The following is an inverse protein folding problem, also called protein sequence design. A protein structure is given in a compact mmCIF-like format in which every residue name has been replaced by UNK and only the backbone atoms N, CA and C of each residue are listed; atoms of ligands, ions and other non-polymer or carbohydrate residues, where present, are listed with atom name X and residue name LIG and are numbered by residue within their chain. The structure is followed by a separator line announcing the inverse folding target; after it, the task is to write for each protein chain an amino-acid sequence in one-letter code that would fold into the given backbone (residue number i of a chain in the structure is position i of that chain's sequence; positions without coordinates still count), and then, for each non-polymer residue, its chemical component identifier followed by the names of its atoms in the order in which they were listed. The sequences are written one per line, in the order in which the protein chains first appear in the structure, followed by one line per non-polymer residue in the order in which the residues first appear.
data_IF_145341097898
#
_entry.id   IF_145341097898
#
_cell.length_a   1.000
_cell.length_b   1.000
_cell.length_c   1.000
_cell.angle_alpha   90.00
_cell.angle_beta   90.00
_cell.angle_gamma   90.00
#
_symmetry.space_group_name_H-M   'P 1'
#
loop_
_entity.id
_entity.type
_entity.pdbx_description
1 polymer ?
#
# COMPACT_ATOMS: atom_id res chain seq x y z
N UNK A 1 -25.76 4.53 -17.28
CA UNK A 1 -24.17 4.61 -17.73
C UNK A 1 -23.32 5.24 -16.60
N UNK A 2 -23.21 4.19 -15.71
CA UNK A 2 -21.91 4.11 -14.44
C UNK A 2 -21.18 2.99 -14.39
N UNK A 3 -19.88 2.69 -14.99
CA UNK A 3 -18.24 2.12 -14.85
C UNK A 3 -18.48 0.80 -14.81
N UNK A 4 -17.89 -0.07 -16.05
CA UNK A 4 -17.09 -0.54 -16.67
C UNK A 4 -16.55 -1.96 -14.94
N UNK A 5 -17.54 -2.89 -15.10
CA UNK A 5 -17.10 -4.19 -14.73
C UNK A 5 -16.07 -4.77 -16.21
N UNK A 6 -14.70 -4.05 -15.68
CA UNK A 6 -13.89 -4.78 -16.90
C UNK A 6 -13.22 -6.25 -16.31
N UNK A 7 -14.21 -7.22 -16.60
CA UNK A 7 -13.33 -8.62 -16.26
C UNK A 7 -12.51 -8.81 -17.34
N UNK A 8 -11.05 -8.24 -16.92
CA UNK A 8 -10.44 -8.74 -18.56
C UNK A 8 -9.83 -10.02 -17.72
N UNK A 9 -9.94 -11.17 -18.58
CA UNK A 9 -9.40 -12.36 -18.35
C UNK A 9 -7.70 -12.26 -18.34
N UNK A 10 -7.29 -12.67 -17.45
CA UNK A 10 -5.97 -12.47 -17.19
C UNK A 10 -5.19 -11.17 -16.33
N UNK A 11 -5.88 -10.27 -15.90
CA UNK A 11 -5.26 -8.76 -15.21
C UNK A 11 -5.41 -9.24 -13.90
N UNK A 12 -4.59 -10.75 -13.02
CA UNK A 12 -4.85 -10.18 -11.83
C UNK A 12 -4.61 -8.80 -10.72
N UNK A 13 -5.93 -8.43 -10.60
CA UNK A 13 -5.80 -7.17 -9.57
C UNK A 13 -5.14 -7.49 -8.30
N UNK A 14 -4.09 -7.00 -7.77
CA UNK A 14 -3.68 -6.94 -6.67
C UNK A 14 -3.97 -6.41 -5.42
N UNK A 15 -4.87 -6.76 -4.67
CA UNK A 15 -4.86 -5.86 -3.72
C UNK A 15 -3.89 -5.48 -3.04
N UNK A 16 -3.89 -4.57 -2.28
CA UNK A 16 -2.49 -4.26 -1.51
C UNK A 16 -3.08 -3.46 -0.12
N UNK A 17 -2.47 -2.97 1.03
CA UNK A 17 -2.81 -1.87 1.99
C UNK A 17 -1.23 -1.08 2.11
N UNK A 18 -1.64 -0.03 2.11
CA UNK A 18 -0.77 1.13 2.09
C UNK A 18 -0.49 2.04 3.03
N UNK A 19 0.87 2.39 4.06
CA UNK A 19 0.68 3.01 4.68
C UNK A 19 1.47 4.44 5.01
N UNK A 20 1.47 5.37 5.64
CA UNK A 20 2.46 6.30 5.42
C UNK A 20 3.76 6.21 6.29
N UNK A 21 5.03 6.39 6.00
CA UNK A 21 5.86 5.84 6.39
C UNK A 21 6.40 6.93 7.83
N UNK A 22 6.17 6.79 8.82
CA UNK A 22 6.34 7.25 10.33
C UNK A 22 5.25 7.75 10.83
N UNK A 23 4.15 7.51 9.93
CA UNK A 23 2.41 7.58 10.56
C UNK A 23 1.94 6.31 11.61
N UNK A 24 2.07 6.92 12.50
CA UNK A 24 1.65 6.06 14.05
C UNK A 24 0.02 5.45 13.73
N UNK A 25 -0.65 6.78 13.72
CA UNK A 25 -2.05 7.23 12.75
C UNK A 25 -2.79 6.89 11.86
N UNK A 26 -2.33 6.55 10.79
CA UNK A 26 -2.85 6.09 9.49
C UNK A 26 -2.98 4.51 9.31
N UNK A 27 -4.13 4.33 9.83
CA UNK A 27 -4.36 2.63 9.68
C UNK A 27 -4.13 1.75 8.07
N UNK A 28 -3.23 2.82 7.18
CA UNK A 28 -2.91 1.82 6.09
C UNK A 28 -4.68 2.13 5.36
N UNK A 29 -4.57 1.93 3.90
CA UNK A 29 -5.24 2.29 2.84
C UNK A 29 -5.23 1.73 2.08
N UNK A 30 -6.67 0.54 1.92
CA UNK A 30 -6.55 -0.55 1.00
C UNK A 30 -6.78 -0.09 -0.65
N UNK A 31 -5.64 -0.68 -1.72
CA UNK A 31 -5.36 0.01 -3.06
C UNK A 31 -5.32 -1.46 -3.90
N UNK A 32 -6.00 -1.60 -4.56
CA UNK A 32 -6.05 -2.67 -6.04
C UNK A 32 -4.87 -2.13 -6.94
N UNK A 33 -4.07 -2.49 -7.47
CA UNK A 33 -2.62 -2.72 -8.35
C UNK A 33 -2.92 -3.38 -9.29
N UNK A 34 -3.25 -2.90 -10.55
CA UNK A 34 -3.52 -4.23 -11.71
C UNK A 34 -1.47 -3.79 -12.48
N UNK A 35 -1.01 -4.70 -12.43
CA UNK A 35 0.42 -4.51 -12.22
C UNK A 35 0.79 -4.31 -14.01
N UNK A 36 -0.46 -4.98 -14.83
CA UNK A 36 -0.06 -4.57 -16.42
C UNK A 36 -0.53 -3.20 -16.49
N UNK A 37 -0.95 -2.03 -15.89
CA UNK A 37 -1.48 -0.89 -16.22
C UNK A 37 0.13 0.10 -15.90
N UNK A 38 1.36 -0.45 -15.44
CA UNK A 38 2.31 0.11 -15.26
C UNK A 38 3.53 -0.85 -15.82
N UNK A 39 3.58 0.33 -16.87
CA UNK A 39 5.25 -0.23 -17.26
C UNK A 39 6.59 -0.24 -16.73
N UNK A 40 5.98 0.86 -15.79
CA UNK A 40 7.57 0.74 -14.41
C UNK A 40 7.27 1.25 -13.19
N UNK A 41 7.88 1.01 -12.12
CA UNK A 41 7.53 1.21 -11.02
C UNK A 41 7.00 2.92 -10.55
N UNK A 42 7.75 3.51 -11.31
CA UNK A 42 7.63 5.32 -11.30
C UNK A 42 6.32 5.97 -11.69
N UNK A 43 5.70 4.71 -12.33
CA UNK A 43 4.40 5.15 -12.93
C UNK A 43 3.25 4.75 -11.49
N UNK A 44 3.87 3.49 -11.32
CA UNK A 44 3.07 3.18 -9.78
C UNK A 44 3.15 4.40 -8.77
N UNK A 45 4.24 4.55 -8.40
CA UNK A 45 4.16 5.44 -7.43
C UNK A 45 3.91 6.82 -7.47
N UNK A 46 3.61 7.53 -8.64
CA UNK A 46 3.03 8.38 -9.04
C UNK A 46 1.59 8.48 -8.68
N UNK A 47 0.24 7.08 -9.16
CA UNK A 47 -0.62 7.20 -8.71
C UNK A 47 -0.53 6.75 -7.22
N UNK A 48 -0.04 6.07 -6.72
CA UNK A 48 0.18 6.18 -5.09
C UNK A 48 0.20 6.91 -4.68
N UNK A 49 0.97 8.65 -5.21
CA UNK A 49 1.15 10.11 -4.78
C UNK A 49 -0.69 10.10 -4.45
N UNK A 50 -1.07 9.96 -5.50
CA UNK A 50 -2.70 10.67 -5.39
C UNK A 50 -3.35 10.11 -4.51
N UNK A 51 -3.37 8.39 -4.21
CA UNK A 51 -3.90 7.83 -3.30
C UNK A 51 -3.60 7.98 -1.51
N UNK A 52 -2.26 8.56 -0.97
CA UNK A 52 -1.82 8.40 -0.37
C UNK A 52 -1.31 9.70 0.03
N UNK A 53 -1.22 10.67 0.92
CA UNK A 53 -1.55 11.81 0.85
C UNK A 53 0.35 11.86 1.96
N UNK A 54 1.24 12.20 0.95
CA UNK A 54 2.98 12.55 1.63
C UNK A 54 3.24 13.90 1.64
N UNK A 55 3.73 14.95 2.10
CA UNK A 55 4.32 16.29 1.87
C UNK A 55 5.33 15.86 0.31
N UNK A 56 5.35 14.77 0.05
CA UNK A 56 6.20 14.92 -1.35
C UNK A 56 6.15 14.22 -2.34
N UNK A 57 4.78 13.39 -2.10
CA UNK A 57 4.10 12.14 -2.57
C UNK A 57 4.78 11.13 -2.56
N UNK A 58 4.52 9.46 -3.04
CA UNK A 58 4.83 8.87 -2.88
C UNK A 58 6.08 8.16 -3.78
N UNK A 59 7.47 8.63 -3.10
CA UNK A 59 9.19 8.23 -3.98
C UNK A 59 9.44 6.97 -3.98
N UNK A 60 9.36 6.48 -2.81
CA UNK A 60 9.41 4.87 -2.68
C UNK A 60 8.70 4.51 -1.86
N UNK A 61 8.57 2.80 -2.23
CA UNK A 61 7.63 1.77 -2.08
C UNK A 61 8.80 0.87 -1.01
N UNK A 62 8.36 0.40 0.65
CA UNK A 62 8.87 -0.51 0.95
C UNK A 62 7.91 -1.19 1.55
N UNK A 63 8.80 -2.47 1.99
CA UNK A 63 7.90 -3.83 2.43
C UNK A 63 7.90 -3.71 3.88
N UNK A 64 6.38 -3.61 4.48
CA UNK A 64 6.24 -3.44 5.88
C UNK A 64 7.26 -4.04 7.10
N UNK A 65 7.73 -5.79 6.34
CA UNK A 65 8.28 -6.85 7.68
C UNK A 65 9.65 -6.37 7.42
N UNK A 66 10.41 -5.90 6.48
CA UNK A 66 12.08 -5.40 6.16
C UNK A 66 12.24 -4.17 6.12
N UNK A 67 11.70 -3.62 5.39
CA UNK A 67 11.91 -1.94 4.96
C UNK A 67 12.45 -1.99 3.88
N UNK A 68 12.30 -3.46 3.13
CA UNK A 68 12.86 -3.62 1.69
C UNK A 68 12.28 -2.94 0.84
N UNK A 69 13.13 -2.11 0.16
CA UNK A 69 12.48 -1.37 -0.93
C UNK A 69 12.06 -1.98 -1.82
N UNK A 70 11.08 -1.78 -2.63
CA UNK A 70 10.20 -2.17 -3.82
C UNK A 70 10.76 -1.77 -5.20
N UNK A 71 11.67 -2.23 -5.99
CA UNK A 71 12.40 -1.75 -7.16
C UNK A 71 11.40 -2.17 -8.46
N UNK A 72 10.85 -3.00 -8.01
CA UNK A 72 9.92 -3.67 -9.50
C UNK A 72 8.36 -3.84 -8.93
N UNK A 73 7.53 -3.43 -9.93
CA UNK A 73 5.28 -3.87 -10.20
C UNK A 73 6.14 -5.45 -9.89
N UNK A 74 6.68 -6.20 -10.19
CA UNK A 74 6.60 -7.91 -10.11
C UNK A 74 6.65 -8.16 -9.23
N UNK A 75 7.35 -7.48 -8.17
CA UNK A 75 7.31 -8.08 -6.87
C UNK A 75 6.16 -7.74 -5.96
N UNK A 76 5.08 -7.13 -5.96
CA UNK A 76 4.08 -6.52 -5.25
C UNK A 76 3.49 -8.22 -5.60
N UNK A 77 2.84 -8.37 -4.24
CA UNK A 77 1.80 -9.36 -4.11
C UNK A 77 0.50 -9.01 -3.85
N UNK A 78 -0.40 -9.55 -4.34
CA UNK A 78 -1.46 -9.62 -3.37
C UNK A 78 -1.56 -9.77 -1.73
N UNK A 79 -2.95 -8.92 -1.35
CA UNK A 79 -2.45 -9.14 -0.23
C UNK A 79 -1.88 -8.66 0.87
N UNK A 80 -0.26 -7.88 0.29
CA UNK A 80 0.87 -7.75 0.90
C UNK A 80 0.39 -6.56 1.28
N UNK A 81 1.55 -5.67 2.28
CA UNK A 81 1.16 -4.60 2.83
C UNK A 81 2.38 -3.72 2.71
N UNK A 82 2.39 -2.66 2.16
CA UNK A 82 3.58 -1.62 2.20
C UNK A 82 3.55 -0.62 2.52
N UNK A 83 4.90 0.41 2.36
CA UNK A 83 5.13 1.63 3.65
C UNK A 83 5.63 2.30 2.25
N UNK A 84 4.57 3.24 2.01
CA UNK A 84 4.39 4.41 1.13
C UNK A 84 5.60 5.52 1.72
N UNK A 85 6.66 6.20 1.31
CA UNK A 85 7.62 6.99 1.58
C UNK A 85 7.91 8.19 0.88
N UNK A 86 8.25 9.39 1.27
CA UNK A 86 8.80 10.25 0.29
C UNK A 86 10.05 9.89 0.14
N UNK A 87 10.88 11.22 0.71
CA UNK A 87 12.59 11.36 0.44
C UNK A 87 12.77 10.56 2.01
N UNK A 88 12.26 10.64 2.62
CA UNK A 88 12.70 10.51 4.48
C UNK A 88 12.80 8.81 4.34
N UNK A 89 14.31 8.38 5.19
CA UNK A 89 14.69 6.99 5.83
C UNK A 89 13.47 6.18 6.47
N UNK A 90 13.43 4.98 5.70
CA UNK A 90 12.50 4.07 6.38
C UNK A 90 12.28 3.72 7.61
N UNK A 91 11.09 4.45 8.06
CA UNK A 91 10.78 4.23 9.40
C UNK A 91 10.25 2.56 10.21
N UNK A 92 10.61 2.00 11.22
CA UNK A 92 10.48 0.55 11.67
C UNK A 92 8.87 1.01 12.44
N UNK A 93 7.85 0.94 11.74
CA UNK A 93 6.81 0.72 12.79
C UNK A 93 5.77 -0.42 13.01
N UNK A 94 5.41 -0.55 13.87
CA UNK A 94 4.13 -2.03 13.61
C UNK A 94 3.30 -1.93 12.69
N UNK A 95 2.92 -1.22 11.74
CA UNK A 95 2.47 -0.73 10.68
C UNK A 95 0.76 -1.81 10.96
N UNK A 96 0.98 -2.91 11.17
CA UNK A 96 -0.57 -3.81 10.81
C UNK A 96 -1.05 -3.91 12.37
N UNK A 97 -0.18 -3.55 13.32
CA UNK A 97 -1.10 -3.33 14.72
C UNK A 97 -2.17 -1.83 14.68
N UNK A 98 -2.00 -0.90 14.09
CA UNK A 98 -2.22 -0.04 13.37
C UNK A 98 -3.51 -0.11 12.63
N UNK A 99 -3.33 -0.92 11.92
CA UNK A 99 -4.51 -1.55 11.15
C UNK A 99 -5.93 -2.38 11.39
N UNK A 100 -5.13 -3.13 12.47
CA UNK A 100 -6.16 -3.61 13.44
C UNK A 100 -6.81 -2.21 14.70
N UNK A 101 -7.66 -1.88 15.00
CA UNK A 101 -8.76 -1.65 15.68
C UNK A 101 -9.14 -2.96 16.57
N UNK A 102 -8.34 -2.89 17.40
CA UNK A 102 -8.42 -3.68 18.58
C UNK A 102 -9.85 -3.34 19.29
N UNK A 103 -10.42 -4.34 18.56
CA UNK A 103 -11.74 -4.40 18.92
C UNK A 103 -11.78 -5.54 20.23
N UNK A 104 -10.85 -5.29 21.33
CA UNK A 104 -10.85 -6.14 22.64
C UNK A 104 -12.77 -5.54 23.27
N UNK A 105 -13.70 -6.30 22.55
CA UNK A 105 -14.73 -6.40 23.46
C UNK A 105 -14.86 -7.96 23.59
N UNK A 106 -14.57 -8.89 24.20
CA UNK A 106 -14.89 -10.07 24.99
C UNK A 106 -15.00 -10.03 26.54
N UNK A 107 -15.73 -9.08 27.19
CA UNK A 107 -16.00 -9.40 28.58
C UNK A 107 -16.25 -11.05 28.91
N UNK A 108 -15.47 -11.27 29.20
CA UNK A 108 -16.38 -13.01 30.17
C UNK A 108 -16.05 -12.66 31.48
N UNK A 109 -16.86 -12.24 32.18
CA UNK A 109 -17.72 -12.49 33.51
C UNK A 109 -18.82 -12.08 33.71
#
# INVERSE_FOLDING_TARGET
PRLKNDISPQSTSRKVTLFRNGDRYFAGKQTAIVPQNYSNLGQLLQELSTTIDLPYGVRRLFTQNRGSEVTDVSVIKDGASYVCASFEPFQKLEYTSIAVPRLTFNIEQ
#
